data_IF_668495812631
#
_entry.id   IF_668495812631
#
_cell.length_a   1.000
_cell.length_b   1.000
_cell.length_c   1.000
_cell.angle_alpha   90.00
_cell.angle_beta   90.00
_cell.angle_gamma   90.00
#
_symmetry.space_group_name_H-M   'P 1'
#
loop_
_entity.id
_entity.type
_entity.pdbx_description
1 polymer ?
#
# COMPACT_ATOMS: atom_id res chain seq x y z
N UNK A 1 10.67 -13.96 38.16
CA UNK A 1 8.88 -13.80 37.96
C UNK A 1 8.68 -13.70 36.98
N UNK A 2 8.19 -14.59 35.96
CA UNK A 2 7.32 -14.74 34.58
C UNK A 2 7.05 -13.81 34.14
N UNK A 3 7.19 -13.26 33.20
CA UNK A 3 6.82 -11.92 32.30
C UNK A 3 5.39 -12.51 31.55
N UNK A 4 4.51 -11.55 31.90
CA UNK A 4 3.28 -12.18 31.50
C UNK A 4 3.08 -11.97 30.50
N UNK A 5 2.71 -12.43 29.42
CA UNK A 5 2.44 -12.23 28.00
C UNK A 5 1.41 -11.09 27.69
N UNK A 6 2.02 -10.10 26.73
CA UNK A 6 0.62 -8.95 26.89
C UNK A 6 -0.36 -9.47 26.22
N UNK A 7 -1.65 -8.72 26.27
CA UNK A 7 -2.81 -8.99 26.22
C UNK A 7 -3.13 -8.93 24.44
N UNK A 8 -2.20 -8.87 23.67
CA UNK A 8 -2.21 -8.88 21.93
C UNK A 8 -1.94 -10.35 21.80
N UNK A 9 -0.95 -10.87 22.49
CA UNK A 9 -0.32 -12.39 22.17
C UNK A 9 -1.32 -13.25 22.85
N UNK A 10 -1.83 -12.92 23.93
CA UNK A 10 -2.98 -13.97 24.81
C UNK A 10 -4.23 -14.18 23.81
N UNK A 11 -4.63 -13.17 22.73
CA UNK A 11 -5.99 -12.92 21.65
C UNK A 11 -5.24 -13.85 20.91
N UNK A 12 -3.50 -13.75 19.92
CA UNK A 12 -3.89 -14.91 19.19
C UNK A 12 -3.79 -16.04 19.93
N UNK A 13 -3.30 -16.41 20.72
CA UNK A 13 -3.38 -17.94 21.00
C UNK A 13 -4.74 -18.45 21.46
N UNK A 14 -5.56 -17.38 21.91
CA UNK A 14 -6.65 -18.14 21.76
C UNK A 14 -7.63 -17.63 20.76
N UNK A 15 -7.60 -16.95 19.76
CA UNK A 15 -7.53 -17.72 17.86
C UNK A 15 -6.98 -19.19 17.64
N UNK A 16 -5.92 -19.01 18.09
CA UNK A 16 -5.26 -20.46 17.50
C UNK A 16 -5.37 -21.70 18.13
N UNK A 17 -6.43 -21.33 19.50
CA UNK A 17 -7.14 -22.51 20.53
C UNK A 17 -8.57 -22.82 19.37
N UNK A 18 -9.31 -21.98 18.98
CA UNK A 18 -10.29 -22.09 18.30
C UNK A 18 -10.24 -22.52 16.87
N UNK A 19 -8.85 -22.20 16.33
CA UNK A 19 -8.90 -23.44 14.72
C UNK A 19 -8.51 -25.10 15.06
N UNK A 20 -8.35 -25.12 16.29
CA UNK A 20 -8.25 -26.96 16.40
C UNK A 20 -9.49 -27.43 15.73
N UNK A 21 -10.76 -26.97 16.34
CA UNK A 21 -12.02 -27.78 16.05
C UNK A 21 -12.50 -27.75 14.51
N UNK A 22 -11.91 -26.87 13.49
CA UNK A 22 -12.03 -26.52 12.05
C UNK A 22 -11.91 -27.40 11.15
N UNK A 23 -12.75 -27.57 9.65
CA UNK A 23 -11.76 -29.08 9.23
C UNK A 23 -10.85 -28.24 8.06
N UNK A 24 -11.43 -27.27 7.43
CA UNK A 24 -10.22 -26.37 6.57
C UNK A 24 -10.17 -24.55 6.73
N UNK A 25 -11.16 -24.28 7.98
CA UNK A 25 -11.20 -22.65 8.41
C UNK A 25 -9.77 -22.34 9.22
N UNK A 26 -9.42 -23.17 9.78
CA UNK A 26 -7.79 -23.18 10.70
C UNK A 26 -7.00 -23.50 9.91
N UNK A 27 -6.79 -23.97 8.70
CA UNK A 27 -6.10 -24.11 7.93
C UNK A 27 -5.89 -22.94 6.81
N UNK A 28 -6.79 -21.95 6.60
CA UNK A 28 -6.81 -20.84 5.90
C UNK A 28 -6.40 -20.00 6.36
N UNK A 29 -6.67 -19.91 7.57
CA UNK A 29 -6.62 -18.90 8.73
C UNK A 29 -4.61 -18.83 9.14
N UNK A 30 -4.14 -19.67 9.02
CA UNK A 30 -2.82 -20.46 9.26
C UNK A 30 -1.69 -19.48 8.21
N UNK A 31 -2.32 -20.34 7.12
CA UNK A 31 -1.98 -19.80 5.51
C UNK A 31 -1.90 -18.56 5.54
N UNK A 32 -3.11 -17.87 5.51
CA UNK A 32 -3.18 -16.42 5.62
C UNK A 32 -1.69 -15.54 5.87
N UNK A 33 -2.43 -16.16 7.47
CA UNK A 33 -1.27 -15.15 8.51
C UNK A 33 0.25 -15.59 8.07
N UNK A 34 0.82 -16.75 7.55
CA UNK A 34 1.70 -16.81 6.86
C UNK A 34 2.16 -15.84 5.86
N UNK A 35 1.23 -15.72 4.93
CA UNK A 35 1.50 -14.82 3.74
C UNK A 35 1.98 -13.12 4.27
N UNK A 36 1.00 -13.31 5.26
CA UNK A 36 1.24 -11.45 5.90
C UNK A 36 2.35 -11.49 6.49
N UNK A 37 3.12 -12.54 7.11
CA UNK A 37 4.64 -12.03 7.74
C UNK A 37 5.73 -12.65 6.81
N UNK A 38 5.17 -12.53 5.45
CA UNK A 38 6.68 -12.33 4.15
C UNK A 38 6.78 -10.82 4.15
N UNK A 39 8.17 -10.49 4.05
CA UNK A 39 8.41 -9.41 3.48
C UNK A 39 7.48 -8.45 2.60
N UNK A 40 7.23 -7.68 3.18
CA UNK A 40 6.65 -6.32 2.38
C UNK A 40 7.77 -5.98 0.81
N UNK A 41 7.04 -5.46 0.08
CA UNK A 41 7.48 -4.80 -1.26
C UNK A 41 7.35 -3.36 -1.03
N UNK A 42 6.47 -3.50 -0.20
CA UNK A 42 6.42 -1.64 0.09
C UNK A 42 7.36 -0.98 0.87
N UNK A 43 8.17 0.25 -0.03
CA UNK A 43 9.10 0.83 0.49
C UNK A 43 8.90 1.63 1.37
N UNK A 44 10.04 1.74 2.74
CA UNK A 44 9.37 2.49 3.90
C UNK A 44 10.43 3.93 4.09
N UNK A 45 11.38 4.22 3.16
CA UNK A 45 12.01 4.86 2.75
C UNK A 45 11.70 5.83 2.29
N UNK A 46 10.46 6.27 2.07
CA UNK A 46 9.42 7.51 1.20
C UNK A 46 8.27 7.70 1.97
N UNK A 47 7.68 8.83 1.68
CA UNK A 47 6.68 9.41 2.23
C UNK A 47 5.72 8.76 1.68
N UNK A 48 4.24 8.17 2.02
CA UNK A 48 3.07 7.60 0.71
C UNK A 48 2.01 8.89 1.29
N UNK A 49 1.30 9.30 -0.01
CA UNK A 49 0.42 10.10 -0.09
C UNK A 49 -0.66 9.53 1.12
N UNK A 50 -1.45 8.39 1.11
CA UNK A 50 -2.41 7.66 2.12
C UNK A 50 -1.69 7.30 3.60
N UNK A 51 -0.72 7.88 3.81
CA UNK A 51 -0.09 7.81 5.21
C UNK A 51 -0.11 9.63 5.59
N UNK A 52 0.13 10.20 4.56
CA UNK A 52 0.25 11.60 5.20
C UNK A 52 -1.03 12.25 4.94
N UNK A 53 -1.80 12.29 4.16
CA UNK A 53 -3.40 12.16 4.20
C UNK A 53 -4.10 12.12 5.50
N UNK A 54 -4.31 11.55 6.38
CA UNK A 54 -4.36 10.97 7.68
C UNK A 54 -4.41 11.58 8.62
N UNK A 55 -5.94 12.35 8.97
CA UNK A 55 -6.22 13.16 10.33
C UNK A 55 -5.26 12.64 11.67
N UNK A 56 -4.26 13.39 12.16
CA UNK A 56 -3.46 13.02 13.12
C UNK A 56 -2.07 12.26 12.39
N UNK A 57 -1.40 12.40 11.31
CA UNK A 57 -0.45 12.27 10.70
C UNK A 57 0.94 12.74 11.79
N UNK A 58 1.71 12.11 11.78
CA UNK A 58 2.75 12.62 12.49
C UNK A 58 3.89 12.76 11.55
N UNK A 59 4.73 13.49 10.96
CA UNK A 59 5.93 14.32 10.23
C UNK A 59 7.14 13.58 10.97
N UNK A 60 7.21 13.81 12.61
CA UNK A 60 8.25 13.23 13.10
C UNK A 60 8.29 11.57 12.91
N UNK A 61 6.98 11.20 12.98
CA UNK A 61 7.35 9.62 12.98
C UNK A 61 7.45 8.98 11.50
N UNK A 62 6.85 9.86 10.80
CA UNK A 62 7.52 9.38 9.37
C UNK A 62 9.19 9.52 9.14
N UNK A 63 9.74 10.63 9.34
CA UNK A 63 11.10 11.14 9.68
C UNK A 63 11.96 10.40 10.24
N UNK A 64 11.65 9.43 11.28
CA UNK A 64 12.16 8.74 12.15
C UNK A 64 12.33 7.02 11.50
N UNK A 65 11.01 6.77 10.78
CA UNK A 65 11.21 5.49 10.36
C UNK A 65 12.17 5.67 9.08
N UNK A 66 12.25 6.49 7.43
CA UNK A 66 13.03 6.72 7.12
C UNK A 66 14.77 6.81 7.33
N UNK A 67 14.45 7.52 8.44
CA UNK A 67 15.59 7.49 8.91
C UNK A 67 16.44 6.52 9.70
N UNK A 68 15.72 5.58 10.00
CA UNK A 68 15.60 4.37 10.49
C UNK A 68 15.65 3.25 9.29
N UNK A 69 15.44 3.14 8.02
CA UNK A 69 15.77 2.94 7.39
C UNK A 69 16.85 2.99 6.59
N UNK A 70 17.10 4.13 6.71
CA UNK A 70 18.52 5.07 5.80
C UNK A 70 19.63 4.33 6.56
N UNK A 71 19.35 4.31 7.80
CA UNK A 71 20.80 3.45 8.91
C UNK A 71 20.87 2.29 8.78
N UNK A 72 19.62 1.74 8.51
CA UNK A 72 19.61 0.14 8.74
C UNK A 72 20.12 -0.23 7.18
N UNK A 73 20.31 0.17 6.59
CA UNK A 73 20.47 0.23 4.57
C UNK A 73 19.35 -0.74 3.97
N UNK A 74 18.05 -0.52 4.34
CA UNK A 74 16.95 -1.23 3.99
C UNK A 74 16.10 -0.52 4.03
N UNK A 75 15.44 -0.32 2.72
CA UNK A 75 14.16 0.26 2.20
C UNK A 75 13.12 -0.05 2.65
N UNK A 76 12.88 -1.51 3.03
CA UNK A 76 11.75 -2.23 3.52
C UNK A 76 11.69 -2.44 4.87
N UNK A 77 12.61 -1.91 5.57
CA UNK A 77 12.51 -1.58 7.31
C UNK A 77 11.07 -1.70 7.66
N UNK A 78 10.42 -2.06 8.48
CA UNK A 78 9.12 -1.75 9.23
C UNK A 78 9.10 -2.48 10.59
N UNK A 79 8.31 -1.46 11.19
CA UNK A 79 8.14 -2.31 12.55
C UNK A 79 7.21 -3.52 12.44
N UNK A 80 7.32 -4.46 13.53
CA UNK A 80 6.78 -5.52 13.44
C UNK A 80 5.09 -5.37 13.92
N UNK A 81 4.23 -5.69 13.25
CA UNK A 81 3.10 -4.93 13.25
C UNK A 81 2.09 -6.92 13.32
N UNK A 82 1.20 -6.83 14.42
CA UNK A 82 0.09 -7.85 14.61
C UNK A 82 -1.01 -7.48 13.61
N UNK A 83 -1.41 -8.09 12.54
CA UNK A 83 -2.46 -8.24 11.84
C UNK A 83 -3.10 -9.35 11.91
N UNK A 84 -4.16 -9.19 12.55
CA UNK A 84 -5.23 -10.43 12.67
C UNK A 84 -6.03 -11.12 11.19
N UNK A 85 -6.52 -12.40 11.24
CA UNK A 85 -7.07 -12.73 10.36
C UNK A 85 -8.28 -12.02 9.74
N UNK A 86 -8.88 -11.45 10.79
CA UNK A 86 -10.06 -10.71 10.36
C UNK A 86 -9.51 -9.08 9.55
N UNK A 87 -8.46 -8.58 10.14
CA UNK A 87 -8.10 -7.38 9.09
C UNK A 87 -7.64 -7.64 7.75
N UNK A 88 -6.95 -9.12 7.75
CA UNK A 88 -6.29 -9.44 6.33
C UNK A 88 -7.55 -9.80 5.46
N UNK A 89 -8.65 -10.18 6.19
CA UNK A 89 -9.79 -10.60 4.69
C UNK A 89 -10.69 -9.01 4.69
N UNK A 90 -10.26 -8.20 5.30
CA UNK A 90 -11.14 -6.59 4.91
C UNK A 90 -10.05 -6.12 3.72
N UNK A 91 -8.76 -6.37 4.11
CA UNK A 91 -8.18 -5.96 3.18
C UNK A 91 -8.36 -6.71 1.76
N UNK A 92 -8.24 -7.81 1.71
CA UNK A 92 -8.43 -8.37 0.71
C UNK A 92 -9.77 -8.36 -0.46
N UNK A 93 -10.95 -8.24 0.71
CA UNK A 93 -12.13 -7.94 0.05
C UNK A 93 -11.98 -6.11 -0.35
N UNK A 94 -11.36 -5.37 0.09
CA UNK A 94 -10.77 -4.04 -0.47
C UNK A 94 -9.67 -3.95 -1.80
N UNK A 95 -9.16 -5.37 -1.92
CA UNK A 95 -8.41 -5.60 -3.12
C UNK A 95 -9.25 -6.03 -4.15
N UNK A 96 -10.33 -6.66 -3.94
CA UNK A 96 -11.02 -7.10 -4.56
C UNK A 96 -11.86 -6.16 -5.83
N UNK A 97 -12.49 -5.07 -4.63
CA UNK A 97 -13.64 -4.32 -4.97
C UNK A 97 -12.39 -3.49 -6.49
N UNK A 98 -11.30 -2.90 -6.01
CA UNK A 98 -10.26 -2.17 -6.76
C UNK A 98 -10.03 -2.80 -8.02
N UNK A 99 -10.48 -3.92 -7.76
CA UNK A 99 -10.06 -4.90 -9.06
C UNK A 99 -11.47 -5.30 -10.13
N UNK A 100 -12.27 -5.54 -9.16
CA UNK A 100 -13.51 -4.84 -9.90
C UNK A 100 -13.58 -3.80 -10.63
N UNK A 101 -13.92 -2.44 -10.20
CA UNK A 101 -14.17 -1.31 -10.50
C UNK A 101 -12.83 -0.91 -11.79
N UNK A 102 -11.89 -1.43 -11.71
CA UNK A 102 -10.35 -0.94 -12.11
C UNK A 102 -10.96 -2.14 -13.74
N UNK A 103 -11.75 -3.24 -13.95
CA UNK A 103 -12.04 -3.81 -15.10
C UNK A 103 -12.83 -3.49 -15.51
N UNK A 104 -13.80 -2.45 -14.89
CA UNK A 104 -15.59 -2.08 -15.45
C UNK A 104 -14.69 -1.11 -16.41
N UNK A 105 -13.87 -0.27 -15.67
CA UNK A 105 -13.29 1.01 -16.22
C UNK A 105 -12.69 0.95 -17.92
N UNK A 106 -11.64 -0.36 -17.28
CA UNK A 106 -11.13 -1.14 -18.69
C UNK A 106 -11.98 -1.54 -20.07
N UNK A 107 -13.18 -2.40 -19.37
CA UNK A 107 -14.12 -2.72 -20.40
C UNK A 107 -15.03 -1.67 -21.18
N UNK A 108 -14.87 -0.41 -20.53
CA UNK A 108 -15.57 0.69 -20.99
C UNK A 108 -14.87 1.24 -21.75
N UNK A 109 -13.34 0.98 -21.99
CA UNK A 109 -12.16 1.96 -22.80
C UNK A 109 -11.71 3.24 -22.08
N UNK A 110 -12.26 2.97 -20.99
CA UNK A 110 -11.80 5.18 -19.90
C UNK A 110 -10.59 4.70 -18.88
N UNK A 111 -9.74 3.22 -19.04
CA UNK A 111 -9.07 3.37 -17.89
C UNK A 111 -7.71 3.45 -18.68
N UNK A 112 -7.21 4.44 -17.70
CA UNK A 112 -5.40 4.82 -17.93
C UNK A 112 -4.70 4.46 -16.81
N UNK A 113 -3.79 3.63 -17.16
CA UNK A 113 -2.67 3.24 -16.53
C UNK A 113 -1.81 2.06 -17.18
N UNK A 114 -1.20 1.33 -16.48
CA UNK A 114 -0.31 0.44 -16.97
C UNK A 114 -0.75 -0.99 -17.30
N UNK A 115 -0.03 -1.77 -18.17
CA UNK A 115 -0.69 -2.64 -18.55
C UNK A 115 0.32 -3.84 -19.05
N UNK A 116 0.61 -4.82 -18.61
CA UNK A 116 1.47 -5.70 -18.33
C UNK A 116 0.73 -7.20 -19.27
N UNK A 117 1.49 -7.64 -20.12
CA UNK A 117 1.06 -8.45 -20.82
C UNK A 117 1.88 -9.82 -20.42
N UNK A 118 1.00 -11.10 -19.73
CA UNK A 118 1.59 -12.36 -19.17
C UNK A 118 2.18 -12.93 -20.49
N UNK A 119 2.10 -12.93 -21.29
CA UNK A 119 2.62 -13.67 -22.49
C UNK A 119 4.42 -13.48 -23.04
N UNK A 120 4.20 -12.28 -22.93
CA UNK A 120 5.61 -11.78 -23.69
C UNK A 120 6.38 -10.65 -23.09
N UNK A 121 5.63 -10.38 -21.37
CA UNK A 121 6.46 -9.05 -20.27
C UNK A 121 6.09 -7.94 -21.27
N UNK A 122 5.86 -7.72 -22.04
CA UNK A 122 5.71 -6.48 -22.43
C UNK A 122 4.95 -5.35 -21.64
N UNK A 123 5.50 -4.63 -21.34
CA UNK A 123 5.28 -3.49 -20.37
C UNK A 123 4.33 -2.00 -20.96
N UNK A 124 2.80 -2.24 -21.29
CA UNK A 124 2.13 -0.87 -21.77
C UNK A 124 1.87 0.10 -20.49
N UNK A 125 2.86 0.81 -20.08
CA UNK A 125 2.37 2.63 -19.44
C UNK A 125 2.13 3.59 -20.65
N UNK A 126 1.30 4.02 -19.16
CA UNK A 126 0.56 5.62 -20.04
C UNK A 126 -0.72 4.91 -21.11
N UNK A 127 -1.04 3.65 -20.90
CA UNK A 127 -1.90 2.85 -22.25
C UNK A 127 -3.60 4.23 -21.34
N UNK A 128 -4.48 3.81 -22.19
CA UNK A 128 -6.23 3.95 -21.99
C UNK A 128 -6.46 2.78 -22.70
N UNK A 129 -6.90 1.78 -22.22
CA UNK A 129 -8.01 0.56 -21.94
C UNK A 129 -7.19 -0.40 -23.08
N UNK A 130 -6.18 -0.72 -23.87
CA UNK A 130 -5.64 -1.59 -24.48
C UNK A 130 -6.53 -2.93 -24.47
N UNK A 131 -7.08 -2.73 -25.98
CA UNK A 131 -7.86 -4.33 -26.30
C UNK A 131 -6.81 -5.05 -26.77
N UNK A 132 -5.59 -4.89 -27.08
CA UNK A 132 -4.41 -6.26 -27.65
C UNK A 132 -3.27 -6.13 -26.75
N UNK A 133 -2.57 -6.82 -26.68
CA UNK A 133 -0.72 -6.60 -26.56
C UNK A 133 -0.24 -6.58 -27.93
N UNK A 134 0.07 -4.98 -27.73
CA UNK A 134 0.92 -4.22 -29.56
C UNK A 134 1.90 -5.18 -29.36
N UNK A 135 2.65 -6.14 -29.12
CA UNK A 135 3.89 -7.63 -29.46
C UNK A 135 3.29 -8.39 -29.65
N UNK A 136 2.41 -9.09 -29.16
CA UNK A 136 2.02 -10.43 -29.51
C UNK A 136 0.41 -10.91 -29.15
N UNK A 137 -0.08 -9.82 -29.76
CA UNK A 137 -1.88 -9.92 -29.82
C UNK A 137 -2.34 -9.99 -28.60
N UNK A 138 -2.32 -10.80 -27.38
CA UNK A 138 -2.72 -11.25 -26.56
C UNK A 138 -4.21 -10.36 -26.11
N UNK A 139 -5.21 -10.58 -26.34
CA UNK A 139 -6.52 -9.68 -25.64
C UNK A 139 -6.39 -9.32 -24.35
N UNK A 140 -6.37 -7.83 -24.26
CA UNK A 140 -6.87 -7.65 -22.80
C UNK A 140 -7.14 -8.15 -21.52
N UNK A 141 -8.64 -9.38 -22.48
CA UNK A 141 -9.09 -9.86 -20.90
C UNK A 141 -7.63 -10.62 -19.98
N UNK A 142 -6.92 -10.69 -20.87
CA UNK A 142 -5.96 -12.43 -20.12
C UNK A 142 -4.17 -11.10 -19.71
N UNK A 143 -4.35 -9.88 -20.04
CA UNK A 143 -3.29 -8.90 -19.47
C UNK A 143 -3.63 -7.92 -18.03
N UNK A 144 -2.59 -7.80 -17.61
CA UNK A 144 -2.82 -7.45 -15.85
C UNK A 144 -2.26 -5.95 -16.04
N UNK A 145 -3.27 -5.37 -15.10
CA UNK A 145 -3.89 -4.01 -14.72
C UNK A 145 -2.20 -3.43 -13.69
N UNK A 146 -1.69 -2.50 -13.77
CA UNK A 146 -0.82 -2.31 -13.07
C UNK A 146 -1.68 -0.95 -12.29
N UNK A 147 -1.80 0.03 -11.50
CA UNK A 147 -1.56 1.09 -11.16
C UNK A 147 -0.31 1.55 -11.38
N UNK A 148 -0.78 3.39 -12.06
CA UNK A 148 0.18 3.86 -12.25
C UNK A 148 1.36 4.51 -10.87
N UNK A 149 2.49 4.38 -10.67
CA UNK A 149 3.24 5.02 -9.79
C UNK A 149 3.53 6.70 -10.32
N UNK A 150 2.72 7.54 -9.00
CA UNK A 150 2.95 8.63 -9.01
C UNK A 150 4.44 9.27 -8.10
N UNK A 151 5.19 10.04 -8.73
CA UNK A 151 6.39 10.01 -8.16
C UNK A 151 6.71 11.72 -7.99
N UNK A 152 7.00 12.07 -6.67
CA UNK A 152 7.64 13.42 -6.19
C UNK A 152 9.04 13.49 -5.60
N UNK A 153 9.93 12.17 -6.00
CA UNK A 153 11.14 11.94 -4.79
C UNK A 153 11.78 13.16 -4.66
N UNK A 154 12.23 14.05 -5.48
CA UNK A 154 13.04 15.25 -5.42
C UNK A 154 11.63 16.43 -5.76
N UNK A 155 11.48 17.68 -4.79
CA UNK A 155 12.29 17.70 -3.38
C UNK A 155 11.26 16.83 -2.43
N UNK A 156 10.40 15.89 -2.42
CA UNK A 156 9.39 15.97 -1.60
C UNK A 156 9.71 14.78 -0.82
N UNK A 157 10.43 13.64 -1.58
CA UNK A 157 10.14 12.44 -0.90
C UNK A 157 9.14 11.35 -1.03
N UNK A 158 8.45 11.91 -1.77
CA UNK A 158 6.91 11.48 -2.33
C UNK A 158 6.47 10.22 -2.96
N UNK A 159 6.05 8.90 -2.65
CA UNK A 159 5.61 8.19 -3.94
C UNK A 159 4.39 7.80 -3.52
N UNK A 160 3.32 7.09 -4.33
CA UNK A 160 2.21 6.55 -4.39
C UNK A 160 1.76 5.75 -5.79
N UNK A 161 0.66 5.14 -5.73
CA UNK A 161 -0.25 4.64 -6.90
C UNK A 161 -1.44 5.23 -6.60
N UNK A 162 -2.06 5.91 -7.75
CA UNK A 162 -3.39 6.08 -8.05
C UNK A 162 -4.15 5.13 -8.65
N UNK A 163 -5.69 4.75 -7.99
CA UNK A 163 -6.38 3.57 -8.87
C UNK A 163 -6.67 3.49 -10.25
N UNK A 164 -6.52 4.57 -10.79
CA UNK A 164 -6.14 4.82 -12.27
C UNK A 164 -6.77 6.19 -12.63
N UNK A 165 -7.08 6.09 -13.76
CA UNK A 165 -7.39 7.79 -14.55
C UNK A 165 -7.99 7.50 -15.64
N UNK A 166 -9.15 8.89 -16.05
CA UNK A 166 -9.55 8.88 -17.30
C UNK A 166 -9.53 10.29 -17.93
N UNK A 167 -8.29 9.98 -19.31
CA UNK A 167 -7.91 11.25 -19.22
C UNK A 167 -9.04 11.85 -20.52
N UNK A 168 -9.96 11.24 -20.80
CA UNK A 168 -11.07 11.69 -21.45
C UNK A 168 -12.32 12.48 -20.84
N UNK A 169 -12.17 12.41 -19.34
CA UNK A 169 -12.75 13.53 -18.08
C UNK A 169 -11.51 14.09 -17.44
N UNK A 170 -10.11 14.38 -18.16
CA UNK A 170 -9.15 15.01 -17.17
C UNK A 170 -9.17 14.54 -15.32
N UNK A 171 -9.58 12.97 -15.27
CA UNK A 171 -9.99 12.65 -13.70
C UNK A 171 -9.21 11.38 -13.67
N UNK A 172 -8.56 11.75 -12.02
CA UNK A 172 -7.59 10.79 -11.68
C UNK A 172 -9.03 9.64 -10.70
N UNK A 173 -8.54 8.32 -11.04
CA UNK A 173 -9.67 8.13 -10.28
C UNK A 173 -9.43 6.71 -8.89
N UNK A 174 -9.91 7.39 -7.87
CA UNK A 174 -9.50 6.68 -6.14
C UNK A 174 -10.78 5.88 -5.77
N UNK A 175 -10.29 4.39 -5.59
CA UNK A 175 -11.38 3.60 -5.23
C UNK A 175 -11.40 3.06 -3.88
N UNK A 176 -12.83 3.41 -3.28
CA UNK A 176 -12.88 3.05 -1.63
C UNK A 176 -13.58 2.24 -1.51
N UNK A 177 -13.56 1.19 -0.48
CA UNK A 177 -14.11 0.16 0.08
C UNK A 177 -14.53 0.97 1.51
N UNK A 178 -16.26 1.11 1.41
CA UNK A 178 -16.50 1.27 2.66
C UNK A 178 -17.14 0.44 3.56
N UNK A 179 -17.43 0.44 5.05
CA UNK A 179 -17.40 -0.40 5.63
C UNK A 179 -17.83 0.40 6.87
N UNK A 180 -18.13 -0.03 8.51
CA UNK A 180 -18.60 0.59 9.17
C UNK A 180 -17.34 1.05 9.76
N UNK A 181 -16.70 0.06 9.82
CA UNK A 181 -14.95 0.90 10.91
C UNK A 181 -14.76 1.33 9.69
N UNK A 182 -14.28 1.88 8.93
CA UNK A 182 -14.26 3.13 7.78
C UNK A 182 -14.76 4.01 8.38
N UNK A 183 -15.88 4.81 8.29
CA UNK A 183 -16.91 5.56 8.70
C UNK A 183 -16.33 5.63 10.30
N UNK A 184 -16.06 5.02 11.15
CA UNK A 184 -16.13 4.97 12.57
C UNK A 184 -14.29 5.77 12.83
N UNK A 185 -13.53 5.10 11.58
CA UNK A 185 -12.07 6.19 11.91
C UNK A 185 -11.98 7.65 11.52
N UNK A 186 -12.83 7.21 9.97
CA UNK A 186 -13.29 9.03 9.21
C UNK A 186 -13.87 9.91 9.43
N UNK A 187 -14.69 9.38 10.31
CA UNK A 187 -15.81 10.29 10.53
C UNK A 187 -16.50 9.52 11.64
N UNK A 188 -16.14 10.04 12.77
CA UNK A 188 -16.19 9.41 14.19
C UNK A 188 -17.75 10.17 14.81
N UNK A 189 -17.84 10.77 14.47
CA UNK A 189 -19.23 11.88 14.56
C UNK A 189 -19.98 10.70 14.30
N UNK A 190 -20.38 11.25 12.44
CA UNK A 190 -21.15 10.24 11.99
C UNK A 190 -21.96 9.30 12.37
N UNK A 191 -20.83 8.29 12.41
CA UNK A 191 -20.86 6.77 13.36
C UNK A 191 -21.23 6.85 14.09
N UNK A 192 -21.22 7.84 15.57
CA UNK A 192 -21.77 8.07 16.40
C UNK A 192 -23.35 7.95 16.52
N UNK A 193 -23.67 9.09 15.68
CA UNK A 193 -25.01 9.57 15.11
C UNK A 193 -25.96 8.32 14.17
N UNK A 194 -24.89 7.17 14.09
CA UNK A 194 -25.95 5.99 13.65
C UNK A 194 -25.56 4.77 14.55
N UNK A 195 -25.41 4.81 15.71
CA UNK A 195 -24.63 3.76 16.69
C UNK A 195 -25.22 3.32 17.74
N UNK A 196 -25.93 2.46 18.30
CA UNK A 196 -27.19 2.94 19.60
C UNK A 196 -26.14 1.44 20.12
N UNK A 197 -25.59 1.77 21.47
CA UNK A 197 -24.62 0.17 21.40
C UNK A 197 -23.91 -0.26 20.77
N UNK A 198 -24.48 -1.51 20.77
CA UNK A 198 -23.45 -2.49 19.73
C UNK A 198 -24.25 -2.41 18.81
N UNK A 199 -25.69 -1.76 18.42
CA UNK A 199 -26.34 -2.25 16.90
C UNK A 199 -25.64 -0.56 16.20
N UNK A 200 -25.62 -1.12 14.84
CA UNK A 200 -25.65 0.23 13.76
C UNK A 200 -26.35 0.31 12.72
N UNK A 201 -27.00 1.01 12.35
CA UNK A 201 -27.52 1.26 11.25
C UNK A 201 -27.27 1.82 9.35
N UNK A 202 -26.43 0.51 9.29
CA UNK A 202 -25.65 0.66 8.10
C UNK A 202 -26.32 1.02 7.11
N UNK A 203 -27.53 1.37 6.98
CA UNK A 203 -28.45 1.71 5.51
C UNK A 203 -28.26 3.26 5.92
N UNK A 204 -28.84 3.71 6.91
CA UNK A 204 -28.47 4.96 7.39
C UNK A 204 -27.54 5.30 7.24
N UNK A 205 -26.59 5.10 7.91
CA UNK A 205 -25.15 5.74 7.83
C UNK A 205 -24.59 5.30 6.40
N UNK A 206 -25.00 4.69 5.36
CA UNK A 206 -24.11 4.34 4.22
C UNK A 206 -25.05 6.05 3.27
N UNK A 207 -26.50 5.95 3.59
CA UNK A 207 -27.14 7.15 3.02
C UNK A 207 -26.45 8.54 3.56
N UNK A 208 -25.87 8.62 5.01
CA UNK A 208 -25.72 10.18 5.36
C UNK A 208 -24.44 10.18 4.70
N UNK A 209 -23.32 9.59 4.53
CA UNK A 209 -22.38 9.82 3.49
C UNK A 209 -22.85 10.81 2.20
N UNK A 210 -22.42 11.88 2.01
CA UNK A 210 -22.64 12.98 1.24
C UNK A 210 -21.35 13.54 0.91
N UNK A 211 -20.44 13.14 1.20
CA UNK A 211 -19.08 13.67 0.65
C UNK A 211 -17.81 12.58 0.90
N UNK A 212 -16.86 13.21 0.35
CA UNK A 212 -15.72 11.95 0.48
C UNK A 212 -15.22 12.25 1.85
N UNK A 213 -14.72 11.47 2.69
CA UNK A 213 -13.99 11.69 3.86
C UNK A 213 -12.40 12.59 3.78
N UNK A 214 -12.44 13.27 4.36
CA UNK A 214 -11.20 14.32 4.56
C UNK A 214 -9.78 13.91 4.09
N UNK A 215 -9.79 12.44 4.91
CA UNK A 215 -8.41 11.80 4.56
C UNK A 215 -8.51 11.49 3.06
N UNK A 216 -9.62 11.15 3.03
CA UNK A 216 -9.42 10.66 1.08
C UNK A 216 -9.01 12.02 0.23
N UNK A 217 -10.03 13.08 0.89
CA UNK A 217 -9.43 14.48 -0.02
C UNK A 217 -7.83 14.81 0.00
N UNK A 218 -7.30 14.86 1.29
CA UNK A 218 -6.27 15.41 1.36
C UNK A 218 -5.35 14.24 0.27
N UNK A 219 -5.71 12.55 0.58
CA UNK A 219 -4.71 11.79 -0.77
C UNK A 219 -4.83 12.08 -2.10
N UNK A 220 -6.07 12.57 -2.63
CA UNK A 220 -6.45 13.28 -4.08
C UNK A 220 -5.68 14.19 -4.02
N UNK A 221 -5.83 15.46 -3.53
CA UNK A 221 -5.46 16.78 -3.17
C UNK A 221 -3.93 16.48 -3.75
N UNK A 222 -3.01 15.49 -2.86
CA UNK A 222 -1.89 15.07 -3.07
C UNK A 222 -1.58 14.47 -4.32
N UNK A 223 -2.19 13.15 -4.68
CA UNK A 223 -1.98 13.09 -6.15
C UNK A 223 -2.07 13.43 -7.16
N UNK A 224 -2.90 14.78 -7.24
CA UNK A 224 -3.66 15.64 -8.29
C UNK A 224 -1.94 16.54 -8.41
N UNK A 225 -1.80 17.18 -7.42
CA UNK A 225 -0.60 17.71 -7.03
C UNK A 225 0.85 17.08 -7.32
N UNK A 226 1.09 15.50 -7.40
CA UNK A 226 2.13 15.16 -8.21
C UNK A 226 2.06 14.82 -9.48
N UNK A 227 0.54 14.59 -10.01
CA UNK A 227 0.49 14.35 -11.79
C UNK A 227 0.79 15.96 -12.37
N UNK A 228 0.38 17.31 -11.52
CA UNK A 228 1.19 18.25 -12.57
C UNK A 228 2.28 18.20 -12.31
N UNK A 229 3.28 17.59 -10.94
CA UNK A 229 4.53 18.11 -11.29
C UNK A 229 5.46 16.91 -12.12
N UNK A 230 4.34 15.80 -12.52
CA UNK A 230 4.77 14.73 -13.35
C UNK A 230 4.45 14.92 -14.88
N UNK A 231 3.64 16.31 -15.28
CA UNK A 231 3.52 16.92 -16.45
C UNK A 231 2.37 16.45 -16.69
N UNK A 232 1.48 15.57 -15.88
CA UNK A 232 0.21 14.48 -16.16
C UNK A 232 -1.22 15.63 -16.39
N UNK A 233 -1.74 15.62 -17.41
CA UNK A 233 -3.19 16.87 -17.33
C UNK A 233 -4.54 15.78 -16.73
N UNK A 234 -4.71 16.00 -15.06
CA UNK A 234 -5.61 15.72 -14.57
C UNK A 234 -6.17 17.07 -13.64
N UNK A 235 -7.40 17.50 -13.76
CA UNK A 235 -7.51 19.21 -12.91
C UNK A 235 -8.50 18.31 -12.11
N UNK A 236 -9.30 16.89 -11.49
CA UNK A 236 -10.34 16.66 -10.73
C UNK A 236 -9.08 14.97 -10.33
N UNK A 237 -10.23 14.54 -9.15
CA UNK A 237 -10.09 13.57 -8.37
C UNK A 237 -11.82 12.89 -8.46
N UNK A 238 -11.61 11.60 -9.05
CA UNK A 238 -13.13 10.67 -8.86
C UNK A 238 -13.55 9.67 -7.75
N UNK A 239 -13.75 10.06 -6.40
CA UNK A 239 -13.76 9.02 -5.58
C UNK A 239 -15.15 8.05 -5.42
N UNK A 240 -14.34 6.66 -6.20
CA UNK A 240 -15.47 5.72 -6.23
C UNK A 240 -15.48 5.11 -4.81
N UNK A 241 -16.68 5.57 -4.39
CA UNK A 241 -16.95 4.92 -3.29
C UNK A 241 -18.06 3.48 -3.00
N UNK A 242 -17.56 2.46 -2.40
CA UNK A 242 -18.50 1.17 -2.53
C UNK A 242 -19.18 1.22 -0.97
N UNK A 243 -19.94 0.64 -0.74
CA UNK A 243 -20.29 -0.45 0.34
C UNK A 243 -20.18 -1.49 0.87
N UNK A 244 -19.34 -1.95 1.45
CA UNK A 244 -19.26 -3.28 1.65
C UNK A 244 -20.25 -4.43 2.59
N UNK A 245 -21.48 -3.52 2.82
CA UNK A 245 -22.91 -4.32 3.33
C UNK A 245 -24.13 -4.32 2.30
N UNK A 246 -24.09 -3.67 1.11
CA UNK A 246 -24.90 -3.96 0.27
C UNK A 246 -24.69 -3.57 -1.20
N UNK A 247 -23.29 -3.08 -1.11
CA UNK A 247 -22.63 -3.04 -2.70
C UNK A 247 -23.38 -1.76 -3.28
N UNK A 248 -23.60 -0.90 -2.63
CA UNK A 248 -24.11 0.31 -3.61
C UNK A 248 -22.98 1.27 -3.47
N UNK A 249 -23.19 1.89 -4.72
CA UNK A 249 -21.93 2.76 -4.82
C UNK A 249 -22.32 4.24 -4.86
N UNK A 250 -21.06 5.08 -4.51
CA UNK A 250 -21.31 6.86 -4.72
C UNK A 250 -19.70 7.22 -5.27
N UNK A 251 -20.53 7.95 -6.27
CA UNK A 251 -19.59 9.24 -6.47
C UNK A 251 -19.41 10.23 -6.02
N UNK A 252 -18.09 11.17 -5.99
CA UNK A 252 -17.62 12.00 -5.17
C UNK A 252 -16.42 13.08 -6.52
N UNK A 253 -16.80 13.81 -6.75
CA UNK A 253 -15.93 14.65 -7.62
C UNK A 253 -15.07 15.72 -6.89
N UNK A 254 -14.10 15.90 -6.99
CA UNK A 254 -13.24 17.23 -6.02
C UNK A 254 -12.05 17.49 -6.85
N UNK A 255 -12.09 18.97 -7.32
CA UNK A 255 -11.82 19.89 -8.42
C UNK A 255 -9.87 19.93 -7.62
N UNK A 256 -9.13 20.03 -8.46
CA UNK A 256 -8.05 20.18 -8.16
C UNK A 256 -7.61 21.60 -7.42
N UNK A 257 -7.05 21.73 -5.96
CA UNK A 257 -6.46 22.98 -4.97
C UNK A 257 -5.49 23.22 -4.42
N UNK A 258 -4.57 24.09 -5.17
CA UNK A 258 -3.12 23.85 -5.04
C UNK A 258 -2.94 24.19 -3.56
N UNK A 259 -3.85 25.26 -3.16
CA UNK A 259 -3.98 26.14 -1.68
C UNK A 259 -4.22 24.89 -0.66
N UNK A 260 -5.03 23.52 -0.97
CA UNK A 260 -5.33 22.44 0.21
C UNK A 260 -3.72 21.70 0.47
N UNK A 261 -3.33 21.27 -0.91
CA UNK A 261 -1.82 20.36 -0.86
C UNK A 261 -0.42 20.88 -1.20
N UNK A 262 -0.70 22.65 -1.00
CA UNK A 262 0.79 23.06 -0.36
C UNK A 262 1.23 22.97 1.40
N UNK A 263 0.70 22.60 2.07
CA UNK A 263 0.64 22.36 3.11
C UNK A 263 1.80 21.23 3.72
N UNK A 264 0.65 19.80 2.79
CA UNK A 264 0.95 18.60 2.43
C UNK A 264 2.46 18.58 2.14
N UNK A 265 2.63 19.54 0.82
CA UNK A 265 4.04 19.09 0.14
C UNK A 265 4.88 20.06 1.23
N UNK A 266 5.28 20.74 1.50
CA UNK A 266 5.61 22.01 2.78
C UNK A 266 6.21 20.71 3.97
N UNK A 267 5.45 19.86 3.96
CA UNK A 267 5.41 19.23 5.09
C UNK A 267 6.71 18.04 5.03
N UNK A 268 6.26 17.56 3.53
CA UNK A 268 7.21 16.53 2.58
C UNK A 268 8.31 17.24 2.92
N UNK A 269 8.22 17.96 1.91
CA UNK A 269 10.06 18.81 2.26
C UNK A 269 10.82 19.32 3.28
N UNK A 270 9.72 19.56 3.82
CA UNK A 270 10.54 19.98 5.72
C UNK A 270 11.32 18.48 6.00
N UNK A 271 10.81 17.29 5.78
CA UNK A 271 10.95 15.94 6.18
C UNK A 271 12.42 15.98 5.54
N UNK A 272 12.15 16.02 4.14
CA UNK A 272 13.49 15.57 3.52
C UNK A 272 14.54 16.25 3.30
N UNK A 273 14.78 17.48 4.19
CA UNK A 273 15.66 18.56 4.08
C UNK A 273 16.17 18.24 5.34
N UNK A 274 15.42 17.65 6.59
CA UNK A 274 15.69 17.17 7.72
C UNK A 274 16.87 16.09 7.86
N UNK A 275 16.26 14.92 6.77
CA UNK A 275 16.83 14.04 6.43
C UNK A 275 18.16 13.93 6.06
N UNK A 276 18.41 15.29 5.22
CA UNK A 276 19.19 15.70 4.75
C UNK A 276 20.51 16.68 5.95
N UNK A 277 20.29 16.69 6.88
CA UNK A 277 21.27 17.07 7.75
C UNK A 277 20.86 19.00 7.48
N UNK A 278 19.82 19.46 6.91
CA UNK A 278 20.18 20.79 5.86
C UNK A 278 19.17 21.68 7.24
N UNK A 279 18.01 20.81 8.15
CA UNK A 279 17.29 21.43 8.79
C UNK A 279 17.16 20.62 10.48
N UNK A 280 16.65 20.72 11.50
CA UNK A 280 16.03 20.19 12.42
C UNK A 280 14.43 19.18 12.28
N UNK A 281 14.73 18.34 12.94
CA UNK A 281 14.02 17.24 12.64
C UNK A 281 12.48 17.66 12.90
N UNK A 282 11.30 17.37 11.86
CA UNK A 282 10.12 18.02 12.28
C UNK A 282 9.68 17.67 13.93
N UNK A 283 8.77 18.10 14.66
CA UNK A 283 8.87 18.27 15.66
C UNK A 283 7.03 17.78 15.77
N UNK A 284 6.77 16.84 16.88
CA UNK A 284 5.87 15.77 17.16
C UNK A 284 4.12 16.73 17.47
N UNK A 285 3.27 16.99 16.03
CA UNK A 285 2.55 17.93 16.67
C UNK A 285 1.49 17.44 17.31
N UNK A 286 1.41 16.54 18.28
CA UNK A 286 0.74 15.37 19.10
C UNK A 286 1.40 15.35 20.34
N UNK A 287 2.33 16.10 20.90
CA UNK A 287 2.96 16.28 22.16
C UNK A 287 3.58 14.67 22.17
N UNK A 288 4.04 13.77 21.91
CA UNK A 288 4.07 13.02 21.04
C UNK A 288 3.11 11.56 21.06
N UNK A 289 3.23 10.68 20.33
CA UNK A 289 2.48 9.76 19.67
C UNK A 289 3.03 8.48 19.39
N UNK A 290 1.77 7.02 19.24
CA UNK A 290 2.52 5.97 19.02
C UNK A 290 3.55 6.01 17.76
N UNK A 291 3.60 6.96 16.69
CA UNK A 291 4.09 7.12 15.62
C UNK A 291 5.79 7.32 15.65
N UNK A 292 5.95 8.36 16.88
CA UNK A 292 7.44 8.63 17.23
C UNK A 292 7.79 8.39 18.24
N UNK A 293 7.07 7.45 19.37
CA UNK A 293 7.34 6.74 20.46
C UNK A 293 7.58 5.50 20.57
N UNK A 294 8.45 5.06 20.56
CA UNK A 294 8.72 3.49 20.67
C UNK A 294 8.39 2.47 19.69
N UNK A 295 8.85 2.70 18.10
CA UNK A 295 8.77 1.39 17.37
C UNK A 295 9.42 1.17 17.61
N UNK A 296 9.69 -0.57 17.24
CA UNK A 296 10.70 -1.36 18.13
C UNK A 296 10.59 -1.70 16.38
N UNK A 297 12.13 -0.92 15.69
CA UNK A 297 12.33 -1.60 13.97
C UNK A 297 13.20 -2.75 14.04
N UNK A 298 13.32 -3.87 15.17
CA UNK A 298 13.95 -4.87 15.09
C UNK A 298 15.54 -4.67 15.02
N UNK A 299 15.93 -3.30 15.27
CA UNK A 299 17.13 -2.95 15.29
C UNK A 299 17.90 -3.09 16.24
N UNK A 300 18.60 -4.64 16.90
CA UNK A 300 19.35 -4.37 17.90
C UNK A 300 20.62 -3.40 17.84
N UNK A 301 20.56 -2.26 18.43
CA UNK A 301 21.74 -1.50 18.69
C UNK A 301 22.14 -2.22 19.59
N UNK A 302 23.71 -3.05 19.29
CA UNK A 302 24.39 -3.11 19.89
C UNK A 302 25.13 -1.83 20.51
N UNK A 303 25.16 -1.33 21.58
CA UNK A 303 25.70 -0.41 22.35
C UNK A 303 27.42 -0.83 21.94
N UNK A 304 27.70 -0.70 21.50
CA UNK A 304 29.43 -0.77 21.41
C UNK A 304 29.88 -0.24 22.89
N UNK A 305 29.99 -1.08 23.52
CA UNK A 305 31.18 -0.84 24.95
C UNK A 305 32.62 -1.18 24.08
N UNK A 306 33.22 0.12 24.40
CA UNK A 306 34.61 0.02 23.68
C UNK A 306 35.05 -0.62 24.88
N UNK A 307 35.80 -1.79 24.27
CA UNK A 307 37.50 -2.70 24.86
C UNK A 307 38.52 -2.67 23.88
N UNK A 308 39.50 -1.80 24.15
CA UNK A 308 40.74 -2.24 23.21
C UNK A 308 41.50 -3.26 23.15
N UNK A 309 41.70 -3.50 22.13
CA UNK A 309 42.39 -5.43 22.11
C UNK A 309 42.82 -5.79 20.66
N UNK A 310 44.14 -5.01 20.26
CA UNK A 310 44.80 -5.31 19.27
C UNK A 310 44.87 -6.83 18.95
N UNK A 311 44.92 -7.07 17.53
CA UNK A 311 46.24 -8.40 17.01
C UNK A 311 45.19 -8.49 15.52
N UNK A 312 46.52 -8.01 14.55
CA UNK A 312 46.53 -8.29 13.24
C UNK A 312 46.89 -9.73 12.39
N UNK A 313 47.34 -10.58 11.70
CA UNK A 313 46.28 -10.94 10.80
C UNK A 313 46.65 -12.00 10.14
N UNK A 314 45.66 -12.60 9.51
CA UNK A 314 46.02 -13.71 8.14
C UNK A 314 44.89 -14.15 7.13
N UNK A 315 46.09 -13.86 6.21
CA UNK A 315 45.43 -13.97 4.96
C UNK A 315 45.33 -15.18 4.38
N UNK A 316 43.79 -15.90 4.11
CA UNK A 316 43.93 -17.39 3.36
C UNK A 316 42.36 -16.63 2.25
N UNK A 317 43.38 -17.49 1.06
CA UNK A 317 42.98 -17.36 -0.45
C UNK A 317 42.10 -18.56 -0.46
N UNK A 318 40.69 -18.54 -1.29
CA UNK A 318 40.27 -19.50 -1.29
C UNK A 318 39.44 -19.19 -2.78
N UNK A 319 39.77 -20.10 -3.82
CA UNK A 319 39.21 -20.34 -4.83
C UNK A 319 37.96 -20.96 -5.35
N UNK A 320 37.18 -20.32 -6.42
CA UNK A 320 35.77 -20.82 -6.50
C UNK A 320 35.87 -21.91 -7.78
N UNK A 321 35.68 -22.92 -7.27
CA UNK A 321 35.69 -23.13 -8.95
C UNK A 321 33.54 -22.79 -9.75
N UNK A 322 33.97 -22.93 -10.73
CA UNK A 322 33.26 -22.69 -11.89
C UNK A 322 32.40 -24.18 -12.38
N UNK A 323 31.31 -24.15 -12.02
CA UNK A 323 30.56 -25.77 -12.48
C UNK A 323 30.17 -25.47 -13.83
N UNK A 324 30.44 -25.49 -14.85
CA UNK A 324 29.97 -25.67 -16.53
C UNK A 324 28.53 -26.62 -16.64
N UNK A 325 27.54 -26.36 -17.22
CA UNK A 325 26.57 -26.56 -16.80
C UNK A 325 26.07 -26.92 -18.24
N UNK A 326 26.82 -28.10 -18.74
CA UNK A 326 26.35 -29.63 -19.98
C UNK A 326 24.44 -29.36 -20.44
N UNK A 327 24.16 -29.38 -21.65
CA UNK A 327 23.20 -29.09 -22.16
C UNK A 327 23.04 -30.38 -22.81
N UNK A 328 21.63 -31.41 -22.71
CA UNK A 328 21.76 -32.24 -23.43
C UNK A 328 20.07 -32.39 -23.30
N UNK A 329 19.48 -32.06 -24.34
CA UNK A 329 17.97 -33.00 -24.90
C UNK A 329 17.64 -33.97 -24.91
N UNK A 330 16.71 -33.91 -24.98
CA UNK A 330 15.67 -34.93 -26.04
C UNK A 330 14.55 -33.81 -26.77
N UNK A 331 14.73 -33.76 -28.20
CA UNK A 331 12.72 -33.24 -28.91
C UNK A 331 11.94 -34.15 -28.83
N UNK A 332 11.05 -34.52 -28.70
CA UNK A 332 9.88 -34.79 -28.65
C UNK A 332 9.13 -34.27 -29.58
N UNK A 333 8.92 -35.41 -30.87
CA UNK A 333 7.82 -34.86 -31.79
C UNK A 333 6.58 -35.35 -31.06
N UNK A 334 5.92 -34.10 -31.70
CA UNK A 334 4.10 -34.91 -31.50
C UNK A 334 3.73 -34.75 -32.90
N UNK A 335 3.15 -36.26 -33.10
CA UNK A 335 2.31 -36.47 -34.04
C UNK A 335 0.90 -36.05 -34.41
N UNK A 336 0.73 -35.82 -35.97
CA UNK A 336 -0.31 -35.38 -36.01
C UNK A 336 -1.41 -35.75 -35.62
N UNK A 337 -2.98 -35.10 -35.70
CA UNK A 337 -4.62 -35.54 -35.28
C UNK A 337 -5.05 -35.35 -36.65
N UNK A 338 -5.50 -36.32 -37.04
CA UNK A 338 -6.68 -36.32 -38.61
C UNK A 338 -7.72 -35.56 -38.25
N UNK A 339 -8.14 -34.35 -39.26
CA UNK A 339 -9.09 -33.99 -39.75
C UNK A 339 -10.30 -34.76 -39.83
N UNK A 340 -11.54 -34.63 -39.25
CA UNK A 340 -13.10 -35.11 -39.04
C UNK A 340 -13.34 -33.69 -38.75
#
# INVERSE_FOLDING_TARGET
MAAGWGPKLQGRLAEYAKMKDTVLLGSIQKHMMREADKPSDRRQDIIHPSEMAKTGWCPRGTYLRIKACREADNPYLKPKENIGVQLLNIFDEGHYIHDKWQRRLWAMGELWGRFICPACDTDHVNYVSPKFCDNCGLSWEHMVYKEIALRALDPYLIAGHADGGVPSKRALIEIKSVGAGTVRVSDPELYKKYSQGQMVDLPGLWKAIETPFPDHVNQGQLYLAICQLMGYDFDKIVFLYESKFNQGAKEFVVDYDPKHSAPLLDSAYAINRALQGLTDPPVCPHNGCTDCEGKDYGTTITEGVGSAGEASPSRATNTRPTRRLRSTGPTRKLGGVPAR
#
